data_IF_064963904287
#
_entry.id   IF_064963904287
#
_cell.length_a   1.000
_cell.length_b   1.000
_cell.length_c   1.000
_cell.angle_alpha   90.00
_cell.angle_beta   90.00
_cell.angle_gamma   90.00
#
_symmetry.space_group_name_H-M   'P 1'
#
loop_
_entity.id
_entity.type
_entity.pdbx_description
1 polymer ?
#
# COMPACT_ATOMS: atom_id res chain seq x y z
N UNK A 1 12.77 -3.27 15.66
CA UNK A 1 12.01 -4.63 14.95
C UNK A 1 12.67 -6.34 15.31
N UNK A 2 12.08 -7.10 15.93
CA UNK A 2 12.84 -8.46 15.61
C UNK A 2 13.30 -9.43 14.44
N UNK A 3 12.56 -8.62 12.88
CA UNK A 3 13.55 -8.91 12.12
C UNK A 3 13.77 -8.17 11.56
N UNK A 4 14.80 -9.08 10.26
CA UNK A 4 15.76 -8.45 9.48
C UNK A 4 15.54 -7.35 8.46
N UNK A 5 15.90 -5.81 8.90
CA UNK A 5 15.44 -5.17 7.90
C UNK A 5 16.21 -5.37 6.26
N UNK A 6 16.95 -6.05 5.93
CA UNK A 6 17.57 -6.59 4.81
C UNK A 6 16.21 -7.39 4.32
N UNK A 7 15.58 -8.17 4.92
CA UNK A 7 14.80 -8.77 4.68
C UNK A 7 13.32 -8.09 4.04
N UNK A 8 12.99 -6.95 4.47
CA UNK A 8 11.83 -6.01 4.37
C UNK A 8 12.15 -4.49 4.01
N UNK A 9 12.69 -4.31 3.09
CA UNK A 9 13.18 -3.16 2.72
C UNK A 9 11.71 -1.97 2.14
N UNK A 10 11.63 -1.07 2.23
CA UNK A 10 10.61 0.31 2.11
C UNK A 10 11.40 1.00 1.14
N UNK A 11 10.64 0.92 -0.07
CA UNK A 11 11.42 1.81 -1.34
C UNK A 11 10.12 2.79 -1.91
N UNK A 12 10.98 4.07 -1.96
CA UNK A 12 9.66 4.86 -2.81
C UNK A 12 10.01 4.91 -4.38
N UNK A 13 9.12 4.60 -4.96
CA UNK A 13 9.31 4.80 -6.26
C UNK A 13 8.52 6.11 -7.13
N UNK A 14 9.82 6.26 -7.79
CA UNK A 14 9.40 8.22 -8.38
C UNK A 14 8.51 8.01 -9.18
N UNK A 15 7.09 8.61 -9.63
CA UNK A 15 5.82 8.72 -10.20
C UNK A 15 5.35 10.09 -10.42
N UNK A 16 4.31 10.04 -10.05
CA UNK A 16 3.22 11.44 -9.74
C UNK A 16 2.65 11.50 -8.09
N UNK A 17 2.51 13.06 -8.00
CA UNK A 17 1.69 12.75 -6.60
C UNK A 17 -0.03 12.22 -7.00
N UNK A 18 -0.09 11.32 -6.06
CA UNK A 18 -1.52 10.75 -6.28
C UNK A 18 -2.67 11.54 -5.25
N UNK A 19 -2.83 12.11 -5.67
CA UNK A 19 -4.57 13.32 -5.04
C UNK A 19 -5.55 13.53 -5.56
N UNK A 20 -6.53 14.10 -5.37
CA UNK A 20 -7.41 14.21 -6.39
C UNK A 20 -7.64 15.19 -7.44
N UNK A 21 -6.21 15.80 -7.84
CA UNK A 21 -5.78 16.95 -8.76
C UNK A 21 -5.13 16.20 -9.88
N UNK A 22 -5.11 14.65 -9.59
CA UNK A 22 -4.19 14.25 -10.50
C UNK A 22 -5.02 13.95 -12.22
N UNK A 23 -4.26 14.18 -12.63
CA UNK A 23 -5.17 13.91 -14.40
C UNK A 23 -4.92 12.44 -14.99
N UNK A 24 -6.01 12.18 -15.62
CA UNK A 24 -6.08 10.86 -16.50
C UNK A 24 -4.73 10.71 -16.56
N UNK A 25 -3.77 11.15 -17.40
CA UNK A 25 -2.68 11.05 -18.08
C UNK A 25 -1.54 10.86 -16.85
N UNK A 26 -1.93 11.29 -15.73
CA UNK A 26 -0.86 10.82 -14.31
C UNK A 26 -0.76 9.98 -13.70
N UNK A 27 -2.86 9.69 -13.49
CA UNK A 27 -2.93 8.32 -12.97
C UNK A 27 -2.61 7.24 -14.08
N UNK A 28 -2.11 6.86 -15.58
CA UNK A 28 -2.11 6.39 -16.01
C UNK A 28 -0.12 5.98 -16.07
N UNK A 29 0.14 6.77 -16.29
CA UNK A 29 1.62 6.97 -15.31
C UNK A 29 1.80 6.05 -13.90
N UNK A 30 0.97 6.51 -13.19
CA UNK A 30 0.83 5.75 -11.85
C UNK A 30 0.98 4.17 -11.79
N UNK A 31 -0.24 3.89 -13.22
CA UNK A 31 -0.53 2.97 -12.99
C UNK A 31 0.74 2.36 -14.18
N UNK A 32 1.18 2.67 -14.93
CA UNK A 32 2.73 2.40 -15.54
C UNK A 32 3.74 1.58 -14.13
N UNK A 33 3.86 2.49 -12.84
CA UNK A 33 4.98 2.03 -12.58
C UNK A 33 4.60 0.83 -11.82
N UNK A 34 3.35 0.50 -11.32
CA UNK A 34 2.55 -0.55 -10.30
C UNK A 34 3.28 -1.02 -11.44
N UNK A 35 2.82 -1.52 -12.99
CA UNK A 35 3.24 -2.42 -13.53
C UNK A 35 4.53 -3.29 -13.87
N UNK A 36 5.60 -1.95 -13.79
CA UNK A 36 6.92 -2.47 -13.83
C UNK A 36 7.33 -3.23 -12.56
N UNK A 37 6.45 -2.56 -11.41
CA UNK A 37 6.74 -3.33 -10.22
C UNK A 37 6.66 -4.74 -10.08
N UNK A 38 5.09 -5.34 -11.09
CA UNK A 38 4.18 -6.57 -10.66
C UNK A 38 5.20 -7.51 -12.06
N UNK A 39 5.50 -6.58 -13.61
CA UNK A 39 6.56 -7.07 -14.15
C UNK A 39 7.47 -7.51 -13.88
N UNK A 40 8.04 -7.39 -13.32
CA UNK A 40 9.64 -7.84 -12.05
C UNK A 40 9.50 -8.68 -10.83
N UNK A 41 7.93 -9.19 -10.84
CA UNK A 41 7.80 -9.87 -9.51
C UNK A 41 6.94 -11.30 -10.72
N UNK A 42 6.82 -12.10 -11.39
CA UNK A 42 5.85 -12.38 -12.00
C UNK A 42 5.91 -14.06 -11.44
N UNK A 43 6.86 -14.25 -10.47
CA UNK A 43 7.03 -15.78 -9.69
C UNK A 43 6.79 -15.29 -8.11
N UNK A 44 5.61 -14.23 -8.25
CA UNK A 44 5.54 -13.56 -6.61
C UNK A 44 3.92 -13.64 -6.40
N UNK A 45 3.61 -13.30 -5.31
CA UNK A 45 2.17 -12.71 -4.60
C UNK A 45 2.15 -11.89 -4.13
N UNK A 46 1.49 -10.22 -4.61
CA UNK A 46 1.36 -9.01 -4.07
C UNK A 46 0.15 -8.40 -3.91
N UNK A 47 0.68 -7.27 -2.62
CA UNK A 47 -0.99 -6.77 -2.64
C UNK A 47 -0.68 -5.18 -2.70
N UNK A 48 -1.42 -4.48 -3.42
CA UNK A 48 -1.67 -3.07 -3.69
C UNK A 48 -2.50 -2.27 -2.92
N UNK A 49 -2.42 -1.79 -1.71
CA UNK A 49 -3.54 -0.67 -1.41
C UNK A 49 -3.59 0.91 -2.02
N UNK A 50 -4.40 0.81 -2.58
CA UNK A 50 -4.97 1.91 -3.16
C UNK A 50 -5.78 3.01 -2.33
N UNK A 51 -6.23 3.34 -1.38
CA UNK A 51 -6.66 3.99 -0.33
C UNK A 51 -8.21 4.29 -1.04
N UNK A 52 -8.79 3.51 -2.29
CA UNK A 52 -10.32 4.07 -2.31
C UNK A 52 -10.59 2.76 -3.80
N UNK A 53 -11.82 2.68 -3.80
CA UNK A 53 -11.79 1.45 -4.53
C UNK A 53 -12.50 2.02 -5.94
N UNK A 54 -12.44 3.31 -6.12
CA UNK A 54 -12.30 4.01 -7.27
C UNK A 54 -10.70 4.03 -8.02
N UNK A 55 -9.63 3.98 -7.61
CA UNK A 55 -8.36 3.94 -7.41
C UNK A 55 -7.81 2.16 -7.90
N UNK A 56 -8.62 1.67 -7.43
CA UNK A 56 -8.84 0.25 -7.11
C UNK A 56 -9.04 -0.23 -8.75
N UNK A 57 -9.91 0.43 -9.28
CA UNK A 57 -10.99 -0.18 -10.54
C UNK A 57 -10.10 0.49 -11.66
N UNK A 58 -9.70 1.72 -11.41
CA UNK A 58 -8.78 2.28 -12.49
C UNK A 58 -7.49 2.20 -12.73
N UNK A 59 -6.37 1.10 -11.50
CA UNK A 59 -5.32 0.14 -11.40
C UNK A 59 -5.83 -0.71 -12.78
N UNK A 60 -6.78 -1.37 -12.15
CA UNK A 60 -7.58 -2.90 -12.78
C UNK A 60 -7.53 -3.05 -14.09
N UNK A 61 -8.36 -1.80 -14.19
CA UNK A 61 -9.12 -1.40 -15.87
C UNK A 61 -7.43 -1.24 -16.87
N UNK A 62 -6.56 -0.21 -16.32
CA UNK A 62 -5.64 0.02 -17.55
C UNK A 62 -4.31 -0.66 -17.17
N UNK A 63 -4.41 -1.37 -16.05
CA UNK A 63 -3.38 -2.65 -15.76
C UNK A 63 -2.76 -3.21 -17.01
N UNK A 64 -2.04 -3.59 -17.69
CA UNK A 64 -1.56 -5.01 -18.58
C UNK A 64 -1.41 -6.11 -17.64
N UNK A 65 -1.48 -5.99 -16.55
CA UNK A 65 -1.59 -7.38 -15.37
C UNK A 65 -2.71 -7.67 -14.78
N UNK A 66 -4.04 -6.80 -15.02
CA UNK A 66 -5.18 -6.96 -14.61
C UNK A 66 -6.04 -8.49 -14.94
N UNK A 67 -5.57 -9.50 -15.91
CA UNK A 67 -5.81 -10.89 -14.84
C UNK A 67 -4.98 -11.74 -14.33
N UNK A 68 -4.39 -11.23 -13.11
CA UNK A 68 -3.92 -11.35 -12.05
C UNK A 68 -4.16 -10.64 -10.77
N UNK A 69 -5.45 -9.84 -11.17
CA UNK A 69 -5.30 -8.72 -9.85
C UNK A 69 -6.78 -9.46 -9.39
N UNK A 70 -7.03 -9.35 -8.35
CA UNK A 70 -7.77 -10.09 -7.31
C UNK A 70 -8.29 -8.80 -6.88
N UNK A 71 -10.19 -8.35 -7.01
CA UNK A 71 -10.08 -6.84 -6.47
C UNK A 71 -11.27 -7.53 -5.53
N UNK A 72 -11.58 -6.74 -4.47
CA UNK A 72 -13.04 -6.93 -3.67
C UNK A 72 -13.52 -6.14 -3.74
N UNK A 73 -14.82 -5.75 -3.37
CA UNK A 73 -15.97 -5.03 -2.61
C UNK A 73 -15.88 -4.85 -1.27
N UNK A 74 -16.47 -4.21 -0.48
CA UNK A 74 -16.94 -4.18 1.15
C UNK A 74 -17.93 -5.36 1.09
N UNK A 75 -18.33 -5.95 0.55
CA UNK A 75 -19.42 -7.26 0.22
C UNK A 75 -18.83 -8.54 0.42
N UNK A 76 -17.65 -8.70 -0.29
CA UNK A 76 -16.82 -10.12 -0.92
C UNK A 76 -15.42 -10.20 -0.06
N UNK A 77 -15.06 -9.16 0.55
CA UNK A 77 -13.60 -9.46 0.47
C UNK A 77 -12.90 -10.71 1.44
N UNK A 78 -13.78 -11.12 2.24
CA UNK A 78 -13.23 -12.62 3.00
C UNK A 78 -13.26 -13.96 1.73
N UNK A 79 -14.21 -13.49 0.68
CA UNK A 79 -14.46 -14.84 -0.44
C UNK A 79 -13.10 -14.31 -1.33
N UNK A 80 -12.67 -13.05 -1.57
CA UNK A 80 -11.88 -12.73 -2.60
C UNK A 80 -10.18 -12.89 -2.08
N UNK A 81 -10.30 -12.56 -0.55
CA UNK A 81 -9.49 -12.92 0.24
C UNK A 81 -8.55 -14.08 0.25
N UNK A 82 -9.80 -15.33 0.21
CA UNK A 82 -9.40 -16.61 -0.08
C UNK A 82 -9.25 -16.80 -1.42
N UNK A 83 -9.33 -16.45 -1.89
CA UNK A 83 -9.10 -17.06 -3.05
C UNK A 83 -7.98 -16.81 -3.97
N UNK A 84 -6.97 -15.59 -3.73
CA UNK A 84 -6.07 -14.42 -3.70
C UNK A 84 -5.27 -16.11 -2.79
N UNK A 85 -5.04 -15.79 -1.20
CA UNK A 85 -4.62 -16.94 -0.46
C UNK A 85 -4.44 -18.11 -1.32
N UNK A 86 -5.19 -18.87 -1.96
CA UNK A 86 -5.47 -20.35 -2.97
C UNK A 86 -4.66 -20.01 -4.48
N UNK A 87 -4.61 -18.81 -4.86
CA UNK A 87 -4.28 -18.65 -5.93
C UNK A 87 -2.16 -18.91 -6.17
N UNK A 88 -2.01 -19.27 -7.04
CA UNK A 88 -0.63 -19.49 -7.37
C UNK A 88 -0.05 -18.39 -8.10
N UNK A 89 0.98 -17.89 -7.84
CA UNK A 89 2.10 -16.84 -8.56
C UNK A 89 2.00 -17.01 -9.99
N UNK A 90 1.86 -15.74 -11.01
CA UNK A 90 1.54 -14.56 -10.55
C UNK A 90 0.26 -14.01 -9.90
N UNK A 91 0.14 -13.42 -8.67
CA UNK A 91 -0.99 -12.96 -8.12
C UNK A 91 -0.91 -11.57 -7.55
N UNK A 92 -2.06 -10.98 -7.48
CA UNK A 92 -1.93 -9.43 -6.78
C UNK A 92 -3.63 -9.18 -6.36
N UNK A 93 -3.38 -8.71 -4.97
CA UNK A 93 -4.77 -8.64 -4.51
C UNK A 93 -4.69 -6.81 -4.30
N UNK A 94 -5.83 -6.20 -5.35
CA UNK A 94 -5.62 -4.93 -4.92
C UNK A 94 -6.90 -4.73 -3.73
N UNK A 95 -6.48 -3.68 -3.04
CA UNK A 95 -7.20 -3.48 -1.76
C UNK A 95 -7.47 -2.27 -1.73
N UNK A 96 -8.18 -1.07 -0.80
CA UNK A 96 -8.75 0.10 -0.73
C UNK A 96 -8.10 0.15 0.24
N UNK A 97 -7.67 -0.42 1.44
CA UNK A 97 -7.64 -0.08 2.92
C UNK A 97 -7.14 -2.08 3.43
N UNK A 98 -6.45 -1.55 4.37
CA UNK A 98 -5.86 -2.73 5.03
C UNK A 98 -7.00 -3.46 6.13
N UNK A 99 -7.08 -4.64 5.22
CA UNK A 99 -7.95 -5.03 5.98
C UNK A 99 -7.63 -5.93 7.13
N UNK A 100 -8.70 -5.48 8.34
CA UNK A 100 -8.70 -5.92 10.14
C UNK A 100 -8.76 -7.39 10.01
N UNK A 101 -7.32 -8.05 10.45
CA UNK A 101 -8.14 -9.40 10.78
C UNK A 101 -7.40 -10.37 10.00
N UNK A 102 -6.47 -9.98 8.49
CA UNK A 102 -5.95 -10.61 7.45
C UNK A 102 -4.72 -10.41 7.81
N UNK A 103 -3.65 -11.85 7.83
CA UNK A 103 -2.49 -11.80 7.31
C UNK A 103 -2.00 -13.18 6.52
N UNK A 104 -0.77 -12.25 5.76
CA UNK A 104 -0.98 -13.07 4.58
C UNK A 104 1.09 -13.26 4.58
N UNK A 105 1.13 -14.78 5.23
CA UNK A 105 2.44 -15.02 5.25
C UNK A 105 3.36 -15.32 4.65
N UNK A 106 4.67 -15.63 4.78
CA UNK A 106 5.63 -16.32 3.46
C UNK A 106 5.09 -15.95 2.25
N UNK A 107 4.81 -17.04 1.74
CA UNK A 107 4.57 -16.49 0.07
C UNK A 107 3.49 -16.14 -0.30
N UNK A 108 2.64 -16.06 0.68
CA UNK A 108 1.61 -15.49 0.26
C UNK A 108 1.12 -13.81 -0.13
N UNK A 109 2.56 -13.17 0.42
CA UNK A 109 2.63 -11.95 0.02
C UNK A 109 4.20 -11.63 0.31
N UNK A 110 5.11 -11.51 -0.76
CA UNK A 110 6.38 -11.32 -1.16
C UNK A 110 6.78 -9.95 -1.31
N UNK A 111 5.61 -9.09 -1.55
CA UNK A 111 5.91 -7.12 -2.29
C UNK A 111 4.31 -6.90 -2.15
N UNK A 112 4.65 -5.37 -1.33
CA UNK A 112 3.24 -4.52 -1.03
C UNK A 112 3.24 -3.22 -1.88
N UNK A 113 2.77 -2.82 -2.16
CA UNK A 113 2.55 -1.76 -3.17
C UNK A 113 1.57 -0.49 -2.63
N UNK A 114 2.08 0.37 -1.58
CA UNK A 114 1.32 1.15 -1.14
C UNK A 114 1.22 2.34 -2.51
N UNK A 115 0.09 2.61 -3.14
CA UNK A 115 -0.37 3.13 -4.19
C UNK A 115 -0.51 4.76 -3.48
N UNK A 116 -1.17 5.12 -2.75
CA UNK A 116 -0.88 6.22 -1.94
C UNK A 116 -0.52 6.56 -0.61
N UNK A 117 -0.37 7.54 -0.53
CA UNK A 117 -0.12 7.91 1.15
C UNK A 117 -1.47 7.69 1.97
N UNK A 118 -1.95 6.82 2.42
CA UNK A 118 -2.93 6.55 3.59
C UNK A 118 -3.63 7.60 4.42
N UNK A 119 -4.00 9.03 3.85
CA UNK A 119 -4.56 9.85 4.71
C UNK A 119 -5.89 9.57 4.78
N UNK A 120 -6.35 9.96 6.19
CA UNK A 120 -7.91 10.16 6.33
C UNK A 120 -8.36 10.52 5.64
N UNK A 121 -10.17 10.50 5.71
CA UNK A 121 -10.62 11.33 4.89
C UNK A 121 -10.96 12.74 5.86
N UNK A 122 -10.33 13.79 5.61
CA UNK A 122 -10.33 14.83 6.23
C UNK A 122 -11.93 15.94 6.26
N UNK A 123 -12.95 15.10 5.45
CA UNK A 123 -14.12 16.01 5.60
C UNK A 123 -14.70 15.72 6.70
N UNK A 124 -14.37 14.74 7.51
CA UNK A 124 -15.58 14.67 8.89
C UNK A 124 -15.04 15.49 9.79
N UNK A 125 -16.06 15.96 10.73
CA UNK A 125 -16.04 17.00 11.57
C UNK A 125 -14.90 16.59 13.00
N UNK A 126 -15.44 15.27 13.52
CA UNK A 126 -14.38 14.94 14.05
C UNK A 126 -12.55 14.84 13.74
N UNK A 127 -12.29 15.22 12.88
CA UNK A 127 -11.47 14.47 12.12
C UNK A 127 -10.66 16.24 12.28
N UNK A 128 -11.99 16.99 11.69
CA UNK A 128 -10.79 18.70 11.61
C UNK A 128 -10.95 19.00 12.89
N UNK A 129 -12.05 18.43 14.17
CA UNK A 129 -11.71 19.12 15.43
C UNK A 129 -10.27 18.57 15.97
N UNK A 130 -10.15 17.43 15.80
CA UNK A 130 -8.48 17.03 16.15
C UNK A 130 -7.32 17.61 15.45
N UNK A 131 -7.42 17.41 14.02
CA UNK A 131 -6.63 18.47 12.99
C UNK A 131 -6.33 19.86 14.05
N UNK A 132 -7.29 20.50 14.37
CA UNK A 132 -7.33 21.75 15.25
C UNK A 132 -6.54 21.44 16.00
N UNK A 133 -6.64 21.01 17.41
CA UNK A 133 -6.37 20.51 18.35
C UNK A 133 -4.35 20.23 18.49
N UNK A 134 -4.57 19.35 17.32
CA UNK A 134 -3.21 18.65 16.87
C UNK A 134 -2.77 18.93 15.13
N UNK A 135 -2.06 19.54 14.88
CA UNK A 135 -1.41 19.91 13.46
C UNK A 135 -1.24 18.57 12.84
N UNK A 136 -0.82 17.54 13.38
CA UNK A 136 0.17 16.28 13.06
C UNK A 136 -1.17 15.38 13.15
N UNK A 137 -2.25 15.37 13.85
CA UNK A 137 -2.87 14.15 13.83
C UNK A 137 -3.27 13.51 12.51
N UNK A 138 -3.66 13.60 11.39
CA UNK A 138 -3.52 13.31 10.28
C UNK A 138 -2.49 12.76 9.43
N UNK A 139 -1.35 12.95 9.81
CA UNK A 139 0.01 12.63 9.29
C UNK A 139 0.37 11.65 10.54
N UNK A 140 -0.14 11.44 11.37
CA UNK A 140 -0.03 10.47 12.76
C UNK A 140 -1.00 9.07 12.07
N UNK A 141 -2.29 9.19 11.97
CA UNK A 141 -3.50 8.68 11.46
C UNK A 141 -2.28 7.87 10.26
N UNK A 142 -2.18 8.70 8.64
CA UNK A 142 -1.55 8.22 7.94
C UNK A 142 -0.37 7.55 8.29
N UNK A 143 0.43 8.11 9.06
CA UNK A 143 1.79 7.03 9.77
C UNK A 143 0.93 5.46 9.56
N UNK A 144 0.62 5.59 10.93
CA UNK A 144 -0.23 4.17 11.65
C UNK A 144 -0.73 3.24 11.01
N UNK A 145 -1.33 3.51 9.25
CA UNK A 145 -1.96 2.81 8.13
C UNK A 145 -1.22 2.38 7.39
N UNK A 146 0.03 3.35 7.21
CA UNK A 146 1.27 2.84 6.25
C UNK A 146 2.13 1.85 6.88
N UNK A 147 2.31 2.11 8.20
CA UNK A 147 3.02 0.41 9.19
C UNK A 147 2.65 -0.52 9.11
N UNK A 148 1.26 -0.32 9.14
CA UNK A 148 0.53 -1.36 9.16
C UNK A 148 0.04 -2.23 7.88
N UNK A 149 0.43 -1.56 6.78
CA UNK A 149 0.05 -2.06 5.29
C UNK A 149 1.66 -2.42 4.75
N UNK A 150 2.58 -1.87 5.58
CA UNK A 150 3.94 -2.67 5.07
C UNK A 150 4.03 -3.88 6.29
N UNK A 151 3.53 -3.68 7.14
CA UNK A 151 3.61 -4.90 8.07
C UNK A 151 3.31 -6.27 7.95
N UNK A 152 2.60 -6.14 6.67
CA UNK A 152 1.14 -7.55 6.55
C UNK A 152 2.26 -8.47 5.94
N UNK A 153 2.90 -8.00 5.31
CA UNK A 153 3.81 -9.62 4.48
C UNK A 153 5.22 -9.91 5.52
N UNK A 154 5.05 -9.40 6.85
CA UNK A 154 6.12 -9.57 7.68
C UNK A 154 5.57 -10.12 9.45
N UNK A 155 5.44 -11.37 9.20
CA UNK A 155 5.64 -12.12 10.34
C UNK A 155 6.26 -13.02 11.14
N UNK A 156 7.23 -13.38 10.60
CA UNK A 156 8.59 -14.08 11.07
C UNK A 156 9.81 -13.19 10.93
N UNK A 157 11.19 -13.60 11.03
CA UNK A 157 12.43 -13.36 10.64
C UNK A 157 12.66 -13.93 9.73
N UNK A 158 12.05 -14.81 8.48
CA UNK A 158 12.26 -15.22 7.58
C UNK A 158 11.72 -14.99 6.88
N UNK A 159 10.52 -14.32 6.76
CA UNK A 159 9.86 -13.33 5.56
C UNK A 159 11.01 -12.54 4.93
N UNK A 160 10.32 -12.58 3.86
CA UNK A 160 10.80 -11.27 2.56
C UNK A 160 9.87 -11.20 2.29
N UNK A 161 9.49 -9.69 2.37
CA UNK A 161 8.15 -8.82 1.73
C UNK A 161 8.69 -7.49 1.55
N UNK A 162 8.92 -6.88 -0.11
CA UNK A 162 9.61 -5.77 -0.37
C UNK A 162 8.13 -4.72 -0.44
N UNK A 163 8.38 -3.31 0.19
CA UNK A 163 7.64 -2.43 0.24
C UNK A 163 7.69 -1.35 -0.41
N UNK A 164 6.79 -1.12 -1.39
CA UNK A 164 6.91 0.62 -2.42
C UNK A 164 6.26 1.22 -2.14
N UNK A 165 6.82 2.79 -1.89
CA UNK A 165 5.76 3.54 -1.95
C UNK A 165 5.43 4.42 -3.61
N UNK A 166 4.80 4.15 -4.31
CA UNK A 166 4.32 4.15 -5.39
C UNK A 166 3.00 6.07 -5.48
N UNK A 167 3.97 6.82 -4.71
CA UNK A 167 2.92 8.34 -4.45
C UNK A 167 4.45 9.29 -4.41
N UNK A 168 4.15 10.22 -5.19
CA UNK A 168 5.32 11.28 -5.14
C UNK A 168 5.14 12.35 -3.67
N UNK A 169 3.71 12.59 -3.26
CA UNK A 169 3.43 12.87 -1.66
C UNK A 169 4.68 12.38 -0.72
N UNK A 170 5.28 10.94 -1.02
CA UNK A 170 6.33 10.63 -0.10
C UNK A 170 7.43 11.52 0.04
N UNK A 171 8.21 12.13 -1.42
CA UNK A 171 8.87 13.43 -1.04
C UNK A 171 9.28 14.37 -0.36
N UNK A 172 8.46 15.11 0.31
CA UNK A 172 7.86 15.89 0.92
C UNK A 172 7.34 15.62 2.39
N UNK A 173 6.48 14.42 2.28
CA UNK A 173 5.62 14.03 3.51
C UNK A 173 6.87 13.29 4.45
N UNK A 174 7.73 12.53 4.01
CA UNK A 174 8.35 11.64 4.67
C UNK A 174 9.38 12.11 5.58
N UNK A 175 10.40 13.29 5.26
CA UNK A 175 11.26 14.51 5.87
C UNK A 175 10.60 15.02 7.19
N UNK A 176 9.74 15.36 6.39
CA UNK A 176 8.75 16.12 7.60
C UNK A 176 7.93 15.16 8.37
N UNK A 177 7.71 13.92 8.73
CA UNK A 177 6.97 13.03 9.54
C UNK A 177 7.24 11.85 9.85
N UNK A 178 9.04 11.57 9.32
CA UNK A 178 9.69 10.30 9.70
C UNK A 178 9.62 10.13 11.25
N UNK A 179 9.60 10.76 11.79
CA UNK A 179 9.84 10.95 13.19
C UNK A 179 8.12 10.14 13.45
N UNK A 180 7.03 10.36 13.60
CA UNK A 180 6.55 9.68 13.64
C UNK A 180 6.00 8.08 13.47
N UNK A 181 6.98 7.82 12.84
CA UNK A 181 7.27 6.28 12.03
C UNK A 181 7.96 5.73 13.50
N UNK A 182 7.70 4.62 13.60
CA UNK A 182 8.21 3.24 14.44
C UNK A 182 10.18 3.28 13.97
N UNK A 183 10.97 2.93 14.96
CA UNK A 183 12.43 2.98 14.53
C UNK A 183 12.84 1.97 14.15
N UNK A 184 12.25 1.14 14.37
CA UNK A 184 12.37 -0.29 13.16
C UNK A 184 11.98 -0.07 11.56
N UNK A 185 10.73 0.43 11.63
CA UNK A 185 10.09 1.24 10.31
C UNK A 185 11.15 2.31 9.62
N UNK A 186 11.93 3.38 9.75
CA UNK A 186 13.02 4.09 9.54
C UNK A 186 13.78 3.61 8.79
N UNK A 187 14.41 2.69 9.77
CA UNK A 187 15.37 1.51 9.61
C UNK A 187 15.31 1.04 8.08
N UNK A 188 14.56 1.05 7.50
CA UNK A 188 13.79 0.11 6.45
C UNK A 188 14.28 0.80 5.04
N UNK A 189 14.05 2.42 5.21
CA UNK A 189 14.15 3.46 4.07
C UNK A 189 15.76 3.75 3.27
#
# INVERSE_FOLDING_TARGET
>A
SPFPVRNTPNMHINTVRVDYRATDEQMLAWVKRIDEIIGARQFKKGIIFTVSYARARFLAHNSTYSGQMYQHTSRNIAQVVEQFKKAKPPAVLVSPSVTTGYDFPEKECEYIVVGKIPYPDSRGALIKARQREDSNHTAQLAMEVLVQEAGRGTRSATDRCQVFVVDDTWKWWWPKHSELAPSWFRDRI
#
